data_IF_802422869055
#
_entry.id   IF_802422869055
#
_cell.length_a   1.000
_cell.length_b   1.000
_cell.length_c   1.000
_cell.angle_alpha   90.00
_cell.angle_beta   90.00
_cell.angle_gamma   90.00
#
_symmetry.space_group_name_H-M   'P 1'
#
loop_
_entity.id
_entity.type
_entity.pdbx_description
1 polymer ?
#
# COMPACT_ATOMS: atom_id res chain seq x y z
N UNK A 1 -17.19 -6.92 -15.02
CA UNK A 1 -17.12 -8.18 -13.65
C UNK A 1 -16.32 -7.45 -12.56
N UNK A 2 -17.25 -7.19 -11.39
CA UNK A 2 -16.71 -6.84 -10.56
C UNK A 2 -15.52 -7.02 -9.41
N UNK A 3 -14.67 -6.87 -8.80
CA UNK A 3 -13.78 -7.16 -7.63
C UNK A 3 -14.15 -6.71 -6.16
N UNK A 4 -14.28 -7.72 -5.56
CA UNK A 4 -14.17 -6.93 -3.88
C UNK A 4 -12.96 -6.93 -3.03
N UNK A 5 -12.41 -5.71 -2.67
CA UNK A 5 -11.14 -5.84 -1.83
C UNK A 5 -11.23 -5.33 -0.71
N UNK A 6 -10.52 -6.39 0.42
CA UNK A 6 -10.56 -6.99 1.73
C UNK A 6 -9.76 -5.36 2.30
N UNK A 7 -9.98 -3.97 2.23
CA UNK A 7 -9.55 -2.70 2.25
C UNK A 7 -8.89 -2.31 3.69
N UNK A 8 -7.89 -2.26 4.45
CA UNK A 8 -7.53 -2.04 5.68
C UNK A 8 -6.63 -0.56 5.92
N UNK A 9 -7.49 0.33 6.95
CA UNK A 9 -6.97 2.04 6.61
C UNK A 9 -6.14 1.81 8.45
N UNK A 10 -5.42 2.17 8.26
CA UNK A 10 -4.97 2.17 10.03
C UNK A 10 -4.42 3.98 10.20
N UNK A 11 -4.36 4.21 11.32
CA UNK A 11 -3.70 5.64 12.08
C UNK A 11 -5.06 6.40 11.07
N UNK A 12 -4.41 7.76 10.58
CA UNK A 12 -4.43 9.00 10.45
C UNK A 12 -5.59 8.37 9.14
N UNK A 13 -5.55 7.29 8.46
CA UNK A 13 -6.04 6.68 7.39
C UNK A 13 -7.27 6.39 7.59
N UNK A 14 -8.03 6.02 8.45
CA UNK A 14 -9.08 5.75 9.29
C UNK A 14 -10.31 6.38 8.54
N UNK A 15 -9.84 8.30 8.96
CA UNK A 15 -10.67 9.28 8.41
C UNK A 15 -11.27 9.29 6.86
N UNK A 16 -10.72 8.18 5.85
CA UNK A 16 -11.53 8.19 4.80
C UNK A 16 -12.28 6.68 4.33
N UNK A 17 -12.82 6.21 5.47
CA UNK A 17 -13.86 5.44 5.25
C UNK A 17 -15.01 5.66 5.51
N UNK A 18 -15.43 6.91 6.15
CA UNK A 18 -16.60 7.58 6.43
C UNK A 18 -17.05 6.82 7.68
N UNK A 19 -18.21 6.02 7.63
CA UNK A 19 -19.21 5.63 8.73
C UNK A 19 -18.19 4.08 9.77
N UNK A 20 -17.12 3.62 8.52
CA UNK A 20 -16.79 2.64 9.11
C UNK A 20 -15.43 2.98 9.94
N UNK A 21 -14.71 4.11 10.45
CA UNK A 21 -13.73 4.56 10.94
C UNK A 21 -13.67 4.74 12.42
N UNK A 22 -13.37 3.59 12.85
CA UNK A 22 -12.90 3.58 14.58
C UNK A 22 -12.15 3.94 15.34
N UNK A 23 -11.23 5.38 14.84
CA UNK A 23 -10.92 6.61 15.51
C UNK A 23 -9.04 5.96 14.34
N UNK A 24 -8.44 4.95 15.31
CA UNK A 24 -7.54 4.51 14.64
C UNK A 24 -7.28 3.21 13.54
N UNK A 25 -8.17 2.90 13.25
CA UNK A 25 -8.42 1.84 11.92
C UNK A 25 -9.87 1.93 11.43
N UNK A 26 -9.66 1.39 10.27
CA UNK A 26 -11.12 1.06 9.16
C UNK A 26 -10.49 -0.18 8.97
N UNK A 27 -11.67 -1.10 8.75
CA UNK A 27 -11.80 -2.04 8.03
C UNK A 27 -13.27 -1.82 6.95
N UNK A 28 -12.42 -1.97 5.31
CA UNK A 28 -14.25 -1.69 4.64
C UNK A 28 -14.01 -2.88 3.25
N UNK A 29 -14.78 -3.18 2.45
CA UNK A 29 -15.10 -3.86 1.52
C UNK A 29 -14.93 -3.09 0.12
N UNK A 30 -14.27 -3.05 -0.53
CA UNK A 30 -13.82 -1.86 -1.45
C UNK A 30 -14.45 -2.52 -2.76
N UNK A 31 -15.61 -2.54 -3.22
CA UNK A 31 -16.00 -2.61 -5.00
C UNK A 31 -15.60 -2.06 -6.07
N UNK A 32 -14.89 -2.62 -6.34
CA UNK A 32 -13.97 -1.93 -7.98
C UNK A 32 -14.45 -3.22 -9.57
N UNK A 33 -13.72 -2.68 -10.39
CA UNK A 33 -13.63 -3.17 -11.64
C UNK A 33 -12.78 -3.84 -11.87
N UNK A 34 -13.38 -5.43 -12.39
CA UNK A 34 -11.80 -6.11 -12.64
C UNK A 34 -11.09 -5.54 -13.35
N UNK A 35 -9.51 -5.82 -13.28
CA UNK A 35 -8.61 -5.25 -13.62
C UNK A 35 -8.48 -3.96 -13.57
N UNK A 36 -8.68 -3.41 -12.55
CA UNK A 36 -8.41 -1.87 -11.19
C UNK A 36 -7.37 -2.60 -10.17
N UNK A 37 -6.28 -1.16 -10.17
CA UNK A 37 -5.49 -1.36 -9.82
C UNK A 37 -5.45 -0.50 -8.29
N UNK A 38 -4.11 -0.45 -7.39
CA UNK A 38 -4.28 -0.04 -6.19
C UNK A 38 -4.26 1.39 -6.69
N UNK A 39 -4.40 2.44 -7.69
CA UNK A 39 -4.34 3.79 -7.74
C UNK A 39 -6.13 3.88 -8.05
N UNK A 40 -6.79 2.94 -8.50
CA UNK A 40 -7.98 3.21 -8.88
C UNK A 40 -8.71 2.79 -7.42
N UNK A 41 -8.07 1.66 -6.38
CA UNK A 41 -8.91 1.50 -5.20
C UNK A 41 -8.51 3.11 -4.52
N UNK A 42 -7.25 3.99 -4.63
CA UNK A 42 -6.95 5.33 -3.27
C UNK A 42 -7.77 5.81 -4.05
N UNK A 43 -8.00 6.16 -5.81
CA UNK A 43 -9.35 7.39 -6.11
C UNK A 43 -10.46 7.14 -5.55
N UNK A 44 -11.13 5.31 -5.51
CA UNK A 44 -12.36 5.23 -4.81
C UNK A 44 -12.34 5.69 -3.41
N UNK A 45 -11.42 5.38 -2.41
CA UNK A 45 -11.58 5.76 -0.93
C UNK A 45 -11.19 7.51 -1.01
N UNK A 46 -10.88 7.84 -2.11
CA UNK A 46 -10.32 9.22 -2.28
C UNK A 46 -9.15 9.71 -1.07
N UNK A 47 -8.16 8.70 -1.38
CA UNK A 47 -7.18 8.45 -0.30
C UNK A 47 -5.81 8.77 -1.07
N UNK A 48 -5.07 10.30 -0.87
CA UNK A 48 -3.73 10.68 -1.28
C UNK A 48 -2.71 10.02 -0.85
N UNK A 49 -2.18 9.21 -1.88
CA UNK A 49 -1.20 8.82 -1.96
C UNK A 49 0.07 8.87 -1.21
N UNK A 50 0.42 10.31 -0.86
CA UNK A 50 1.34 10.98 -0.35
C UNK A 50 1.34 10.79 1.03
N UNK A 51 -0.35 10.54 1.92
CA UNK A 51 -0.52 10.30 3.44
C UNK A 51 0.03 8.89 3.38
N UNK A 52 0.19 8.24 2.97
CA UNK A 52 0.45 6.32 2.63
C UNK A 52 1.59 6.28 3.11
N UNK A 53 2.13 5.73 4.80
CA UNK A 53 3.28 4.91 4.52
C UNK A 53 3.70 4.32 4.06
N UNK A 54 3.41 2.85 4.35
CA UNK A 54 3.37 1.95 3.80
C UNK A 54 2.18 0.98 3.70
N UNK A 55 2.31 0.14 2.26
CA UNK A 55 1.26 -0.81 2.10
C UNK A 55 1.44 -1.95 2.49
N UNK A 56 0.47 -3.36 2.16
CA UNK A 56 0.59 -4.63 1.91
C UNK A 56 -0.62 -4.89 1.37
N UNK A 57 -0.20 -5.91 0.37
CA UNK A 57 -1.33 -6.52 -0.26
C UNK A 57 -0.96 -8.38 0.01
N UNK A 58 -1.77 -8.81 0.64
CA UNK A 58 -1.97 -10.09 0.67
C UNK A 58 -0.67 -10.82 1.39
N UNK A 59 -0.41 -9.68 2.52
CA UNK A 59 0.57 -9.71 3.49
C UNK A 59 1.81 -9.58 3.09
N UNK A 60 2.51 -9.02 2.18
CA UNK A 60 3.60 -8.97 1.41
C UNK A 60 3.59 -6.95 0.91
N UNK A 61 5.08 -7.41 1.18
CA UNK A 61 5.07 -5.36 1.63
C UNK A 61 5.07 -4.83 -0.38
N UNK A 62 4.43 -3.73 -0.60
CA UNK A 62 3.87 -3.70 -1.82
C UNK A 62 4.71 -1.76 -1.55
N UNK A 63 4.98 -1.11 -1.01
CA UNK A 63 5.05 0.64 -0.37
C UNK A 63 5.80 0.92 0.70
N UNK A 64 6.99 1.55 0.81
CA UNK A 64 7.12 1.93 1.69
C UNK A 64 7.11 3.75 1.71
N UNK A 65 7.39 4.06 2.54
CA UNK A 65 7.51 6.15 3.25
C UNK A 65 8.01 6.40 1.63
N UNK A 66 7.72 7.54 0.93
CA UNK A 66 8.08 7.87 -0.36
C UNK A 66 8.42 6.67 -1.22
N UNK A 67 8.72 6.08 -1.38
CA UNK A 67 8.14 4.48 -2.53
C UNK A 67 7.00 4.07 -2.74
N UNK A 68 6.29 4.46 -3.68
CA UNK A 68 4.91 3.66 -4.05
C UNK A 68 4.74 2.86 -5.28
N UNK A 69 5.67 1.79 -5.64
CA UNK A 69 5.59 1.22 -7.01
C UNK A 69 4.22 0.31 -6.60
N UNK A 70 3.71 0.77 -6.06
CA UNK A 70 2.45 -0.69 -5.95
C UNK A 70 1.13 0.09 -6.51
N UNK A 71 1.30 1.48 -7.21
CA UNK A 71 0.38 2.18 -7.74
C UNK A 71 -0.33 1.15 -9.13
N UNK A 72 0.16 0.72 -9.73
CA UNK A 72 0.04 -0.20 -10.67
C UNK A 72 -0.41 -1.21 -10.78
N UNK A 73 -0.50 -1.75 -9.41
CA UNK A 73 -0.43 -3.04 -9.67
C UNK A 73 -2.10 -3.85 -9.36
N UNK A 74 -2.18 -4.48 -10.38
CA UNK A 74 -3.88 -4.92 -10.53
C UNK A 74 -4.16 -5.80 -9.52
N UNK A 75 -5.52 -5.52 -8.49
CA UNK A 75 -6.08 -6.38 -7.46
C UNK A 75 -6.72 -6.96 -8.21
N UNK A 76 -7.18 -8.34 -7.73
CA UNK A 76 -7.91 -9.09 -7.58
C UNK A 76 -9.11 -9.73 -6.43
N UNK A 77 -10.11 -10.12 -7.20
CA UNK A 77 -11.31 -10.65 -6.30
C UNK A 77 -10.71 -11.54 -4.92
N UNK A 78 -10.85 -11.05 -3.89
CA UNK A 78 -10.54 -11.24 -2.62
C UNK A 78 -8.97 -10.54 -1.84
N UNK A 79 -8.68 -9.93 -2.83
CA UNK A 79 -7.39 -9.30 -2.51
C UNK A 79 -7.57 -8.20 -1.00
N UNK A 80 -6.49 -8.65 -0.19
CA UNK A 80 -6.35 -7.71 0.95
C UNK A 80 -5.23 -6.66 0.96
N UNK A 81 -5.42 -5.12 1.09
CA UNK A 81 -4.93 -4.26 0.85
C UNK A 81 -4.99 -3.91 2.60
N UNK A 82 -3.35 -3.41 2.82
CA UNK A 82 -3.46 -2.23 4.20
C UNK A 82 -2.93 -1.78 3.95
N UNK A 83 -3.18 -0.27 4.19
CA UNK A 83 -2.34 1.20 4.18
C UNK A 83 -2.06 1.56 5.41
N UNK A 84 -0.72 2.00 5.98
CA UNK A 84 -0.52 2.63 6.91
C UNK A 84 -0.72 4.02 6.84
N UNK A 85 -0.24 4.82 7.51
CA UNK A 85 -0.56 6.16 7.45
C UNK A 85 0.94 6.36 8.04
N UNK A 86 1.57 7.64 6.97
CA UNK A 86 3.21 7.75 7.18
C UNK A 86 3.68 7.88 8.52
N UNK A 87 3.19 8.19 10.03
CA UNK A 87 3.17 8.57 11.06
C UNK A 87 3.68 7.06 12.00
N UNK A 88 2.86 5.79 11.51
CA UNK A 88 2.56 4.54 12.41
C UNK A 88 3.50 4.17 12.22
N UNK A 89 3.69 3.76 14.01
CA UNK A 89 5.28 3.28 13.96
C UNK A 89 5.17 1.84 14.27
N UNK A 90 6.35 1.10 13.40
CA UNK A 90 6.12 -0.16 12.69
C UNK A 90 7.33 -0.69 13.63
N UNK A 91 6.71 -1.75 14.18
CA UNK A 91 7.86 -3.31 14.77
C UNK A 91 9.10 -3.55 13.88
N UNK A 92 10.09 -3.61 14.26
CA UNK A 92 11.26 -3.91 14.04
C UNK A 92 11.54 -4.87 12.93
N UNK A 93 10.43 -6.08 13.43
CA UNK A 93 10.11 -7.15 12.16
C UNK A 93 10.05 -7.10 11.22
N UNK A 94 9.50 -5.95 10.40
CA UNK A 94 9.50 -5.91 9.29
C UNK A 94 10.12 -4.98 8.46
N UNK A 95 11.33 -4.50 9.38
CA UNK A 95 12.70 -3.87 8.77
C UNK A 95 13.80 -5.08 7.90
N UNK A 96 13.61 -6.38 8.28
CA UNK A 96 15.11 -7.08 8.60
C UNK A 96 14.28 -8.44 7.34
N UNK A 97 13.14 -8.75 6.82
CA UNK A 97 12.51 -10.23 6.54
C UNK A 97 11.11 -10.00 6.29
N UNK A 98 10.71 -8.73 5.92
CA UNK A 98 9.43 -9.22 4.97
C UNK A 98 9.35 -9.41 3.91
N UNK A 99 8.09 -10.38 3.97
CA UNK A 99 8.02 -10.91 2.00
C UNK A 99 8.06 -9.55 1.65
N UNK A 100 8.57 -9.43 0.16
CA UNK A 100 8.40 -8.22 -0.95
C UNK A 100 7.37 -8.64 -2.01
N UNK A 101 6.64 -7.93 -2.17
CA UNK A 101 5.93 -7.85 -4.10
C UNK A 101 7.13 -7.46 -5.07
N UNK A 102 6.84 -8.34 -5.95
CA UNK A 102 7.86 -7.84 -7.44
C UNK A 102 8.32 -6.41 -7.45
N UNK A 103 7.35 -5.83 -7.30
CA UNK A 103 7.43 -4.13 -7.83
C UNK A 103 8.39 -3.73 -7.14
N UNK A 104 8.00 -3.90 -5.54
CA UNK A 104 9.00 -3.20 -4.48
C UNK A 104 10.29 -3.36 -4.44
N UNK A 105 10.69 -4.66 -4.77
CA UNK A 105 12.05 -5.62 -5.13
C UNK A 105 12.54 -4.78 -6.17
N UNK A 106 11.79 -4.99 -7.04
CA UNK A 106 12.72 -3.79 -8.18
C UNK A 106 12.90 -2.73 -8.15
N UNK A 107 11.80 -1.66 -7.19
CA UNK A 107 11.96 -0.14 -7.33
C UNK A 107 13.35 -0.41 -6.29
N UNK A 108 13.05 -0.82 -5.57
CA UNK A 108 14.98 -0.77 -4.25
C UNK A 108 16.14 -1.29 -5.32
N UNK A 109 15.63 -2.42 -5.67
CA UNK A 109 17.45 -2.89 -6.94
C UNK A 109 17.69 -1.21 -7.70
N UNK A 110 16.68 -0.90 -7.90
CA UNK A 110 16.97 0.73 -9.36
C UNK A 110 17.50 1.35 -8.63
N UNK A 111 17.36 1.79 -6.94
CA UNK A 111 17.33 2.91 -6.30
C UNK A 111 18.94 2.56 -6.08
N UNK A 112 19.35 1.41 -5.96
CA UNK A 112 20.47 0.41 -4.71
C UNK A 112 21.83 1.06 -6.01
N UNK A 113 21.39 0.86 -7.63
CA UNK A 113 22.39 0.93 -8.68
C UNK A 113 22.55 2.11 -9.27
N UNK A 114 21.50 3.31 -8.85
CA UNK A 114 21.60 4.60 -8.88
C UNK A 114 22.59 5.15 -8.02
N UNK A 115 23.21 4.39 -6.60
CA UNK A 115 23.91 4.82 -5.65
C UNK A 115 25.35 4.71 -5.62
N UNK A 116 25.79 3.82 -6.74
CA UNK A 116 26.76 3.20 -7.48
C UNK A 116 27.01 4.64 -8.81
N UNK A 117 27.26 5.80 -8.68
CA UNK A 117 27.80 6.64 -9.37
C UNK A 117 29.22 6.87 -8.95
N UNK A 118 30.13 5.92 -9.44
CA UNK A 118 31.55 6.44 -9.51
C UNK A 118 32.17 7.77 -9.16
N UNK A 119 32.71 7.89 -7.94
CA UNK A 119 33.70 9.04 -8.45
C UNK A 119 34.48 8.17 -8.50
N UNK A 120 35.32 8.32 -10.02
CA UNK A 120 36.67 8.11 -10.80
C UNK A 120 37.53 9.27 -9.80
#
# INVERSE_FOLDING_TARGET
MEIKVDTWLYGDLSQFSGEANQGSYANIQVSLNAGSTVRDLLAKLALPTEKRGITFINGNLSALPGLQPDLDHVLHNGDRVAFFHLRSMWPYQYRSGAAMTGELSAAIQARTDQGISHTT
#
